data_IF_971617832509
#
_entry.id   IF_971617832509
#
_cell.length_a   1.000
_cell.length_b   1.000
_cell.length_c   1.000
_cell.angle_alpha   90.00
_cell.angle_beta   90.00
_cell.angle_gamma   90.00
#
_symmetry.space_group_name_H-M   'P 1'
#
loop_
_entity.id
_entity.type
_entity.pdbx_description
1 polymer ?
#
# COMPACT_ATOMS: atom_id res chain seq x y z
N UNK A 1 4.32 10.62 11.43
CA UNK A 1 3.40 9.98 12.67
C UNK A 1 2.06 9.31 11.78
N UNK A 2 2.00 9.26 10.92
CA UNK A 2 0.33 8.87 10.08
C UNK A 2 0.11 7.81 9.38
N UNK A 3 1.56 6.91 8.84
CA UNK A 3 1.50 5.87 7.84
C UNK A 3 1.66 4.81 8.44
N UNK A 4 1.38 4.08 9.98
CA UNK A 4 1.82 2.90 10.49
C UNK A 4 0.38 1.94 10.39
N UNK A 5 -0.89 2.58 10.07
CA UNK A 5 -1.77 1.82 10.46
C UNK A 5 -3.27 2.03 9.66
N UNK A 6 -3.01 1.63 8.70
CA UNK A 6 -4.93 1.43 8.12
C UNK A 6 -4.87 0.35 6.40
N UNK A 7 -4.53 -0.85 7.05
CA UNK A 7 -4.39 -1.75 6.36
C UNK A 7 -6.16 -1.71 5.61
N UNK A 8 -6.61 -1.43 6.73
CA UNK A 8 -8.60 -1.19 6.70
C UNK A 8 -8.80 -0.01 5.78
N UNK A 9 -7.99 1.08 5.58
CA UNK A 9 -8.34 1.92 4.86
C UNK A 9 -7.86 1.56 3.13
N UNK A 10 -7.80 0.59 3.05
CA UNK A 10 -7.39 0.08 0.98
C UNK A 10 -8.48 -0.94 1.16
N UNK A 11 -9.45 -1.41 2.52
CA UNK A 11 -10.45 -2.46 2.16
C UNK A 11 -11.73 -1.73 1.59
N UNK A 12 -11.55 -2.18 0.12
CA UNK A 12 -12.76 -1.95 -0.57
C UNK A 12 -12.09 -0.66 -1.92
N UNK A 13 -11.27 -0.25 -1.61
CA UNK A 13 -10.46 1.21 -2.26
C UNK A 13 -9.58 0.46 -3.75
N UNK A 14 -9.56 -0.62 -3.72
CA UNK A 14 -8.86 -1.45 -4.89
C UNK A 14 -9.22 -0.67 -6.53
N UNK A 15 -10.47 -0.54 -6.19
CA UNK A 15 -10.55 0.03 -7.91
C UNK A 15 -10.33 1.49 -7.93
N UNK A 16 -10.47 2.22 -6.28
CA UNK A 16 -9.80 3.48 -6.23
C UNK A 16 -8.15 3.65 -6.69
N UNK A 17 -7.85 2.50 -6.11
CA UNK A 17 -5.73 2.87 -6.47
C UNK A 17 -5.68 2.13 -7.98
N UNK A 18 -6.16 1.47 -8.25
CA UNK A 18 -6.69 1.20 -9.98
C UNK A 18 -6.16 2.46 -11.08
N UNK A 19 -7.32 3.44 -10.33
CA UNK A 19 -8.02 4.44 -10.94
C UNK A 19 -6.88 5.71 -10.99
N UNK A 20 -6.41 5.63 -9.36
CA UNK A 20 -5.45 6.35 -9.43
C UNK A 20 -3.81 6.43 -10.10
N UNK A 21 -3.40 4.46 -9.96
CA UNK A 21 -2.63 4.31 -10.84
C UNK A 21 -2.72 4.74 -12.53
N UNK A 22 -3.84 5.57 -12.95
CA UNK A 22 -4.02 5.37 -14.54
C UNK A 22 -3.53 7.07 -14.67
N UNK A 23 -3.84 7.91 -13.48
CA UNK A 23 -3.88 9.03 -13.59
C UNK A 23 -2.07 9.49 -14.21
N UNK A 24 -1.85 10.42 -14.95
CA UNK A 24 -0.25 10.69 -15.35
C UNK A 24 0.98 11.61 -14.50
N UNK A 25 0.21 11.08 -13.32
CA UNK A 25 1.30 11.86 -12.06
C UNK A 25 2.52 10.77 -11.69
N UNK A 26 3.24 10.87 -11.87
CA UNK A 26 4.81 10.50 -11.39
C UNK A 26 4.52 10.28 -10.35
N UNK A 27 4.86 11.15 -9.63
CA UNK A 27 4.21 11.60 -8.14
C UNK A 27 3.86 10.37 -7.10
N UNK A 28 2.41 10.71 -7.90
CA UNK A 28 1.56 9.94 -6.83
C UNK A 28 1.44 8.04 -7.73
N UNK A 29 1.98 7.65 -8.69
CA UNK A 29 2.44 6.51 -9.07
C UNK A 29 3.98 5.75 -8.02
N UNK A 30 4.78 6.70 -7.55
CA UNK A 30 6.21 6.45 -7.12
C UNK A 30 5.68 6.10 -5.79
N UNK A 31 4.48 7.03 -5.24
CA UNK A 31 3.65 7.36 -3.62
C UNK A 31 3.39 5.69 -3.38
N UNK A 32 2.35 5.02 -4.31
CA UNK A 32 1.27 3.69 -4.63
C UNK A 32 2.70 2.63 -4.29
N UNK A 33 3.70 2.81 -4.97
CA UNK A 33 4.69 1.92 -5.45
C UNK A 33 5.42 2.06 -3.81
N UNK A 34 5.41 2.78 -3.20
CA UNK A 34 6.67 2.78 -1.80
C UNK A 34 5.56 2.34 -0.89
N UNK A 35 4.12 2.63 -0.55
CA UNK A 35 3.00 2.08 0.25
C UNK A 35 3.14 0.79 0.31
N UNK A 36 2.73 -0.07 -1.11
CA UNK A 36 2.70 -1.32 -1.51
C UNK A 36 3.68 -2.43 -1.09
N UNK A 37 5.54 -2.05 -1.47
CA UNK A 37 5.98 -2.49 -1.07
C UNK A 37 6.65 -1.86 0.19
N UNK A 38 5.91 -1.50 1.37
CA UNK A 38 6.09 -1.67 2.98
C UNK A 38 5.36 -2.29 3.13
N UNK A 39 3.83 -2.65 2.43
CA UNK A 39 3.19 -3.14 3.37
C UNK A 39 3.19 -4.71 2.81
N UNK A 40 4.00 -5.42 1.63
CA UNK A 40 4.68 -6.55 1.32
C UNK A 40 5.67 -7.09 2.32
N UNK A 41 6.31 -6.01 2.85
CA UNK A 41 7.60 -6.09 3.69
C UNK A 41 7.08 -6.47 5.19
N UNK A 42 6.14 -5.42 5.88
CA UNK A 42 5.85 -5.63 6.60
C UNK A 42 4.77 -7.05 6.76
N UNK A 43 3.97 -7.53 6.09
CA UNK A 43 3.64 -9.05 6.01
C UNK A 43 3.95 -9.98 6.08
N UNK A 44 5.55 -10.16 5.24
CA UNK A 44 6.28 -10.99 5.44
C UNK A 44 6.79 -10.83 6.51
N UNK A 45 7.13 -10.08 7.13
CA UNK A 45 7.88 -9.70 8.38
C UNK A 45 6.86 -10.56 8.97
N UNK A 46 5.72 -10.40 9.25
CA UNK A 46 4.43 -10.49 10.47
C UNK A 46 4.07 -12.02 10.33
N UNK A 47 4.55 -12.63 9.06
CA UNK A 47 4.36 -14.37 8.82
C UNK A 47 5.51 -14.85 9.34
N UNK A 48 6.62 -14.28 9.39
CA UNK A 48 7.53 -15.28 9.86
C UNK A 48 7.89 -15.22 11.45
N UNK A 49 7.37 -14.01 12.00
CA UNK A 49 7.20 -14.17 12.93
C UNK A 49 5.58 -15.28 14.02
N UNK A 50 4.64 -15.75 12.75
CA UNK A 50 3.72 -16.16 13.58
C UNK A 50 4.12 -17.55 12.99
N UNK A 51 5.30 -18.33 12.97
CA UNK A 51 5.96 -19.75 12.87
C UNK A 51 6.75 -20.62 13.68
#
# INVERSE_FOLDING_TARGET
MVARFFPSLLSGTGEDLVNLLKEDSETIKEGILHVLARAGGSIREQLALTS
#
